data_IF_513593013733
#
_entry.id   IF_513593013733
#
_cell.length_a   1.000
_cell.length_b   1.000
_cell.length_c   1.000
_cell.angle_alpha   90.00
_cell.angle_beta   90.00
_cell.angle_gamma   90.00
#
_symmetry.space_group_name_H-M   'P 1'
#
loop_
_entity.id
_entity.type
_entity.pdbx_description
1 polymer ?
#
# COMPACT_ATOMS: atom_id res chain seq x y z
N UNK A 1 -22.38 22.11 -5.23
CA UNK A 1 -21.15 22.19 -5.50
C UNK A 1 -20.21 21.22 -5.93
N UNK A 2 -20.55 20.64 -6.92
CA UNK A 2 -20.06 19.16 -7.55
C UNK A 2 -18.46 19.02 -6.39
N UNK A 3 -18.56 18.09 -5.97
CA UNK A 3 -16.86 17.51 -4.76
C UNK A 3 -16.28 16.95 -5.81
N UNK A 4 -15.43 17.26 -6.97
CA UNK A 4 -14.86 16.56 -7.91
C UNK A 4 -13.09 16.16 -7.47
N UNK A 5 -13.63 15.10 -6.22
CA UNK A 5 -12.49 14.39 -6.40
C UNK A 5 -12.76 12.97 -6.33
N UNK A 6 -13.69 13.06 -7.17
CA UNK A 6 -13.01 11.16 -8.08
C UNK A 6 -12.16 10.72 -8.36
N UNK A 7 -10.85 11.30 -7.26
CA UNK A 7 -9.79 10.79 -7.31
C UNK A 7 -9.84 9.14 -7.86
N UNK A 8 -9.81 8.81 -9.64
CA UNK A 8 -10.31 7.56 -9.82
C UNK A 8 -9.03 6.69 -8.71
N UNK A 9 -9.87 5.79 -8.24
CA UNK A 9 -9.11 4.78 -7.51
C UNK A 9 -8.27 4.19 -8.25
N UNK A 10 -7.07 3.67 -8.03
CA UNK A 10 -6.16 2.80 -8.70
C UNK A 10 -7.09 1.49 -9.18
N UNK A 11 -6.72 0.61 -10.46
CA UNK A 11 -7.75 -0.36 -10.41
C UNK A 11 -6.69 -1.42 -9.73
N UNK A 12 -7.71 -2.56 -9.07
CA UNK A 12 -7.32 -3.87 -8.56
C UNK A 12 -5.81 -4.24 -8.64
N UNK A 13 -5.92 -4.23 -10.30
CA UNK A 13 -4.88 -4.82 -11.03
C UNK A 13 -3.47 -3.78 -11.17
N UNK A 14 -3.52 -2.72 -11.03
CA UNK A 14 -2.18 -1.89 -10.58
C UNK A 14 -1.72 -2.70 -9.30
N UNK A 15 -2.30 -2.43 -7.47
CA UNK A 15 -1.63 -3.05 -6.74
C UNK A 15 -1.09 -5.18 -6.95
N UNK A 16 -2.01 -5.47 -7.83
CA UNK A 16 -1.45 -6.87 -8.13
C UNK A 16 -0.15 -7.04 -8.87
N UNK A 17 0.26 -5.71 -9.52
CA UNK A 17 1.37 -5.67 -10.42
C UNK A 17 2.35 -5.47 -9.55
N UNK A 18 2.28 -4.75 -8.24
CA UNK A 18 3.30 -4.82 -7.26
C UNK A 18 4.31 -5.97 -6.65
N UNK A 19 3.40 -7.23 -6.52
CA UNK A 19 4.18 -8.57 -6.49
C UNK A 19 5.51 -8.99 -7.88
N UNK A 20 5.21 -8.17 -8.92
CA UNK A 20 6.51 -8.45 -9.89
C UNK A 20 7.26 -7.66 -9.36
N UNK A 21 8.94 -7.55 -9.80
CA UNK A 21 10.04 -6.57 -10.18
C UNK A 21 9.62 -5.14 -11.17
N UNK A 22 9.39 -5.77 -12.17
CA UNK A 22 8.51 -5.20 -13.44
C UNK A 22 7.48 -4.06 -12.85
N UNK A 23 6.64 -4.67 -12.08
CA UNK A 23 5.22 -3.68 -11.44
C UNK A 23 5.59 -2.76 -10.88
N UNK A 24 6.61 -3.13 -9.63
CA UNK A 24 7.27 -2.35 -8.43
C UNK A 24 8.05 -1.28 -9.43
N UNK A 25 8.97 -1.99 -10.59
CA UNK A 25 9.74 -0.55 -11.04
C UNK A 25 8.53 0.81 -11.65
N UNK A 26 8.09 -0.10 -12.61
CA UNK A 26 6.61 0.85 -13.38
C UNK A 26 5.54 2.12 -12.28
N UNK A 27 5.58 1.07 -11.27
CA UNK A 27 4.71 1.74 -10.02
C UNK A 27 5.71 2.72 -9.41
N UNK A 28 6.59 2.21 -9.11
CA UNK A 28 7.37 3.01 -7.97
C UNK A 28 7.13 2.69 -6.78
N UNK A 29 6.48 2.02 -6.59
CA UNK A 29 6.11 1.48 -5.34
C UNK A 29 6.54 -0.07 -4.73
N UNK A 30 6.26 -0.55 -3.82
CA UNK A 30 6.23 -1.75 -2.69
C UNK A 30 4.69 -2.33 -2.41
N UNK A 31 4.77 -3.87 -1.68
CA UNK A 31 3.51 -3.89 -1.33
C UNK A 31 4.22 -4.32 0.18
N UNK A 32 4.08 -3.88 1.56
CA UNK A 32 4.06 -4.18 2.42
C UNK A 32 2.83 -4.51 3.25
N UNK A 33 2.91 -5.86 4.12
CA UNK A 33 1.95 -6.49 4.31
C UNK A 33 1.85 -6.73 6.19
N UNK A 34 1.28 -6.38 6.54
CA UNK A 34 1.27 -6.55 8.45
C UNK A 34 1.12 -5.20 8.58
N UNK A 35 0.52 -5.20 10.27
CA UNK A 35 0.68 -3.76 10.31
C UNK A 35 2.09 -3.45 11.71
N UNK A 36 3.02 -4.47 11.85
CA UNK A 36 3.75 -4.15 12.44
C UNK A 36 5.52 -3.63 11.32
N UNK A 37 5.42 -3.85 10.21
CA UNK A 37 6.33 -3.10 9.36
C UNK A 37 5.62 -1.96 8.69
N UNK A 38 4.08 -1.79 9.03
CA UNK A 38 3.60 -0.69 8.62
C UNK A 38 4.21 0.27 9.64
N UNK A 39 3.75 0.08 10.67
CA UNK A 39 4.40 0.99 11.99
C UNK A 39 5.85 1.45 12.19
N UNK A 40 6.77 0.70 11.66
CA UNK A 40 7.98 0.72 11.63
C UNK A 40 8.02 2.22 10.37
N UNK A 41 7.22 2.15 9.58
CA UNK A 41 7.89 3.21 8.31
C UNK A 41 7.01 3.83 8.92
N UNK A 42 6.01 4.22 9.40
CA UNK A 42 5.18 5.38 10.10
C UNK A 42 6.04 5.97 11.25
N UNK A 43 6.72 5.54 11.48
CA UNK A 43 7.55 5.95 12.31
C UNK A 43 9.15 6.41 12.03
N UNK A 44 9.66 6.06 10.97
CA UNK A 44 10.66 6.23 10.74
C UNK A 44 10.53 7.37 9.07
N UNK A 45 9.48 6.98 8.60
CA UNK A 45 9.29 8.30 7.36
C UNK A 45 7.86 7.89 6.93
N UNK A 46 7.12 9.02 7.93
CA UNK A 46 5.48 8.71 7.67
C UNK A 46 5.13 9.01 6.14
N UNK A 47 5.81 9.98 5.68
CA UNK A 47 5.27 10.41 4.49
C UNK A 47 5.46 9.55 3.07
N UNK A 48 6.13 8.50 3.26
CA UNK A 48 6.59 7.11 2.34
C UNK A 48 5.21 6.72 2.41
N UNK A 49 4.61 6.63 2.77
CA UNK A 49 3.21 6.09 2.83
C UNK A 49 1.93 6.57 1.52
N UNK A 50 1.58 6.65 0.55
CA UNK A 50 0.72 6.74 -0.14
C UNK A 50 -0.80 6.36 -0.02
N UNK A 51 -1.23 5.25 0.34
CA UNK A 51 -2.13 4.76 0.53
C UNK A 51 -2.30 3.03 1.67
N UNK A 52 -3.69 2.92 2.16
CA UNK A 52 -3.84 1.88 3.12
C UNK A 52 -4.29 1.14 2.23
N UNK A 53 -4.66 0.18 2.06
CA UNK A 53 -5.66 -0.79 1.29
C UNK A 53 -6.01 -1.67 2.54
N UNK A 54 -7.04 -2.15 2.99
CA UNK A 54 -7.83 -2.51 4.22
C UNK A 54 -9.54 -3.26 3.81
N UNK A 55 -9.51 -4.37 4.20
CA UNK A 55 -11.44 -4.70 4.34
C UNK A 55 -12.40 -4.19 5.15
N UNK A 56 -10.98 -3.43 6.03
CA UNK A 56 -12.28 -2.89 7.51
C UNK A 56 -11.91 -1.29 7.84
N UNK A 57 -12.61 -0.80 8.50
CA UNK A 57 -12.09 0.85 8.89
C UNK A 57 -11.13 0.55 9.47
N UNK A 58 -10.21 1.52 9.20
CA UNK A 58 -8.89 1.89 9.58
C UNK A 58 -8.97 2.80 11.05
N UNK A 59 -7.83 2.08 12.46
CA UNK A 59 -7.44 2.43 13.38
C UNK A 59 -7.42 4.19 13.19
N UNK A 60 -7.77 5.04 13.92
CA UNK A 60 -7.45 6.42 14.19
C UNK A 60 -6.21 6.87 13.99
N UNK A 61 -5.02 6.00 14.26
CA UNK A 61 -3.63 5.99 13.74
C UNK A 61 -3.65 5.71 12.62
N UNK A 62 -4.27 5.77 11.91
CA UNK A 62 -3.79 5.71 10.35
C UNK A 62 -4.80 6.38 9.24
N UNK A 63 -5.62 7.79 9.99
CA UNK A 63 -6.58 8.47 9.47
C UNK A 63 -5.97 9.28 8.74
N UNK A 64 -4.81 9.73 9.29
CA UNK A 64 -3.86 10.64 8.11
C UNK A 64 -3.17 10.74 6.80
N UNK A 65 -3.42 9.08 6.90
CA UNK A 65 -3.28 8.46 5.44
C UNK A 65 -4.50 8.42 4.33
N UNK A 66 -4.38 8.31 2.79
CA UNK A 66 -5.67 7.78 2.22
C UNK A 66 -5.64 6.18 2.16
N UNK A 67 -7.30 5.74 2.62
CA UNK A 67 -7.32 5.00 2.97
C UNK A 67 -8.17 4.12 1.30
N UNK A 68 -8.11 3.00 1.12
CA UNK A 68 -9.30 2.19 0.38
C UNK A 68 -9.09 1.18 1.11
N UNK A 69 -11.18 0.86 1.45
CA UNK A 69 -11.65 -0.38 1.28
C UNK A 69 -11.93 -1.55 0.08
N UNK A 70 -11.73 -2.47 0.60
CA UNK A 70 -11.44 -3.47 -0.82
C UNK A 70 -12.63 -4.62 0.14
N UNK A 71 -12.77 -5.66 -0.62
CA UNK A 71 -13.59 -6.72 -0.64
C UNK A 71 -12.41 -7.65 0.25
N UNK A 72 -12.54 -9.06 0.83
CA UNK A 72 -11.67 -9.80 1.23
C UNK A 72 -11.32 -10.74 -0.35
N UNK A 73 -11.96 -11.01 -1.03
CA UNK A 73 -11.68 -11.31 -2.14
C UNK A 73 -10.50 -11.05 -2.83
N UNK A 74 -10.76 -9.44 -2.92
CA UNK A 74 -9.61 -8.30 -3.85
C UNK A 74 -8.53 -8.05 -3.11
N UNK A 75 -8.53 -7.67 -1.69
CA UNK A 75 -7.43 -7.84 -0.65
C UNK A 75 -6.53 -9.34 -1.12
N UNK A 76 -7.26 -10.62 -0.95
CA UNK A 76 -6.53 -12.00 -1.11
C UNK A 76 -5.59 -12.00 -2.45
N UNK A 77 -6.45 -11.04 -3.67
CA UNK A 77 -6.06 -10.98 -5.08
C UNK A 77 -4.91 -10.33 -4.98
N UNK A 78 -4.46 -9.60 -4.52
CA UNK A 78 -3.48 -8.30 -4.11
C UNK A 78 -2.59 -9.36 -3.22
N UNK A 79 -2.47 -9.53 -2.23
CA UNK A 79 -1.41 -9.77 -1.30
C UNK A 79 -0.91 -11.64 -1.64
N UNK A 80 0.09 -11.69 -0.80
CA UNK A 80 0.51 -12.74 -1.26
C UNK A 80 0.63 -13.81 0.23
N UNK A 81 0.34 -12.94 1.36
CA UNK A 81 -0.26 -13.89 2.58
C UNK A 81 -1.38 -14.10 2.65
N UNK A 82 -1.85 -14.75 4.05
CA UNK A 82 -3.38 -15.34 4.06
C UNK A 82 -4.45 -13.96 5.30
N UNK A 83 -3.31 -13.01 5.78
CA UNK A 83 -4.43 -11.81 6.79
C UNK A 83 -3.65 -10.34 6.05
N UNK A 84 -3.44 -10.47 5.52
CA UNK A 84 -2.70 -8.67 4.86
C UNK A 84 -3.52 -7.81 5.48
N UNK A 85 -2.71 -7.04 6.79
CA UNK A 85 -2.56 -5.70 7.16
C UNK A 85 -1.85 -4.81 6.11
N UNK A 86 -2.55 -3.45 5.81
CA UNK A 86 -2.23 -3.16 4.74
C UNK A 86 -1.63 -2.59 3.71
N UNK A 87 -1.59 -2.43 2.64
CA UNK A 87 -0.68 -1.44 1.78
C UNK A 87 0.26 -0.60 2.17
N UNK A 88 1.52 -0.41 1.13
CA UNK A 88 2.33 0.37 1.86
C UNK A 88 3.26 0.70 0.33
N UNK A 89 2.61 2.23 0.01
CA UNK A 89 3.72 2.71 -0.82
C UNK A 89 4.56 3.43 -0.80
N UNK A 90 6.28 3.33 -1.30
CA UNK A 90 7.19 3.72 -0.94
C UNK A 90 7.94 4.23 -2.55
N UNK A 91 7.98 6.37 -1.79
CA UNK A 91 8.27 6.59 -2.80
C UNK A 91 9.86 6.42 -3.41
N UNK A 92 10.66 6.35 -4.52
CA UNK A 92 12.54 6.18 -4.16
C UNK A 92 12.53 7.63 -3.88
N UNK A 93 12.88 7.99 -2.63
CA UNK A 93 13.76 8.88 -2.35
C UNK A 93 14.98 8.85 -1.91
N UNK A 94 15.98 8.04 -3.11
CA UNK A 94 17.05 7.95 -3.13
C UNK A 94 17.66 6.34 -2.75
N UNK A 95 17.29 5.41 -3.91
CA UNK A 95 17.62 3.94 -3.77
C UNK A 95 19.63 3.94 -3.14
N UNK A 96 19.99 3.48 -2.40
CA UNK A 96 20.68 2.45 -2.36
C UNK A 96 20.54 1.64 -1.07
N UNK A 97 20.30 0.30 -0.95
CA UNK A 97 20.59 -0.82 0.15
C UNK A 97 19.47 -1.39 0.77
N UNK A 98 18.30 -1.73 0.06
CA UNK A 98 16.95 -2.80 1.09
C UNK A 98 17.43 -4.57 -0.18
N UNK A 99 18.31 -5.13 0.51
CA UNK A 99 18.51 -6.50 -0.03
C UNK A 99 16.84 -6.89 0.12
N UNK A 100 16.37 -7.27 -0.79
CA UNK A 100 15.50 -7.78 -0.71
C UNK A 100 15.65 -8.88 -1.22
N UNK A 101 15.82 -10.30 -0.44
CA UNK A 101 15.88 -11.58 -0.69
C UNK A 101 14.99 -12.27 -1.32
N UNK A 102 14.92 -12.86 -2.76
CA UNK A 102 14.20 -13.47 -3.07
C UNK A 102 13.39 -14.70 -2.71
#
# INVERSE_FOLDING_TARGET
>A
MPDDRTMALKPIKWYKNLATRKGRLEAEAFLIEGDRPIKQIISSNPDDIIEIVSTEELSPFYHKYSKRLVTDSQLRSICSTKSPQGIIDLPPKNWPSYNVRE
#
